data_IF_228430889642
#
_entry.id   IF_228430889642
#
_cell.length_a   1.000
_cell.length_b   1.000
_cell.length_c   1.000
_cell.angle_alpha   90.00
_cell.angle_beta   90.00
_cell.angle_gamma   90.00
#
_symmetry.space_group_name_H-M   'P 1'
#
loop_
_entity.id
_entity.type
_entity.pdbx_description
1 polymer ?
#
# COMPACT_ATOMS: atom_id res chain seq x y z
N UNK A 1 1.38 -2.97 18.11
CA UNK A 1 1.11 -2.34 17.31
C UNK A 1 1.00 -2.65 15.76
N UNK A 2 -0.25 -3.02 14.80
CA UNK A 2 0.11 -3.40 13.27
C UNK A 2 0.78 -2.23 12.23
N UNK A 3 0.40 -1.01 12.67
CA UNK A 3 1.42 -0.07 11.81
C UNK A 3 2.18 0.27 12.11
N UNK A 4 3.06 0.11 13.54
CA UNK A 4 4.42 0.16 14.00
C UNK A 4 5.00 -1.00 13.68
N UNK A 5 4.65 -2.13 12.71
CA UNK A 5 5.46 -3.33 12.36
C UNK A 5 5.54 -3.49 10.42
N UNK A 6 4.85 -2.54 10.31
CA UNK A 6 4.51 -2.36 8.70
C UNK A 6 5.43 -0.76 8.31
N UNK A 7 5.15 -0.43 9.42
CA UNK A 7 5.99 1.26 8.71
C UNK A 7 7.21 1.55 8.33
N UNK A 8 8.51 0.42 8.59
CA UNK A 8 9.45 0.02 7.99
C UNK A 8 9.86 -0.22 6.54
N UNK A 9 8.74 -0.82 5.88
CA UNK A 9 8.33 -1.63 4.73
C UNK A 9 7.39 -0.61 4.05
N UNK A 10 6.63 0.62 4.41
CA UNK A 10 6.01 1.65 3.86
C UNK A 10 6.87 1.81 1.92
N UNK A 11 8.03 2.46 2.42
CA UNK A 11 8.42 2.63 0.78
C UNK A 11 9.19 1.25 0.05
N UNK A 12 8.77 -0.06 0.35
CA UNK A 12 9.10 -1.01 -0.44
C UNK A 12 7.39 -1.39 -1.01
N UNK A 13 6.52 -1.61 -0.16
CA UNK A 13 5.13 -1.31 -0.68
C UNK A 13 4.81 -0.17 -1.38
N UNK A 14 5.14 1.13 -1.34
CA UNK A 14 4.94 1.89 -1.97
C UNK A 14 5.56 1.47 -3.60
N UNK A 15 6.14 1.07 -3.46
CA UNK A 15 7.64 0.79 -4.83
C UNK A 15 6.64 -0.82 -5.72
N UNK A 16 6.14 -1.10 -4.91
CA UNK A 16 5.34 -2.54 -5.40
C UNK A 16 4.05 -1.82 -5.93
N UNK A 17 3.37 -1.15 -5.43
CA UNK A 17 2.41 -0.46 -6.24
C UNK A 17 2.83 0.29 -7.55
N UNK A 18 3.26 1.39 -7.49
CA UNK A 18 3.98 2.21 -8.20
C UNK A 18 4.75 1.50 -9.52
N UNK A 19 5.37 0.29 -9.51
CA UNK A 19 6.03 -0.45 -10.34
C UNK A 19 4.96 -0.86 -11.24
N UNK A 20 3.71 -0.99 -10.59
CA UNK A 20 2.80 -1.84 -11.42
C UNK A 20 1.51 -0.69 -12.11
N UNK A 21 1.53 0.41 -11.58
CA UNK A 21 0.61 1.34 -12.15
C UNK A 21 0.77 2.20 -12.78
N UNK A 22 0.57 1.44 -14.26
CA UNK A 22 0.86 2.54 -15.22
C UNK A 22 -0.06 3.38 -15.69
N UNK A 23 0.81 4.96 -15.73
CA UNK A 23 -0.23 6.30 -16.26
C UNK A 23 -0.38 7.32 -15.43
N UNK A 24 -1.13 8.10 -15.94
CA UNK A 24 -1.44 9.63 -15.39
C UNK A 24 -2.27 9.72 -14.21
N UNK A 25 -2.10 8.59 -13.48
CA UNK A 25 -2.53 8.77 -11.79
C UNK A 25 -2.13 9.72 -10.92
N UNK A 26 -2.17 10.77 -10.66
CA UNK A 26 -1.69 11.53 -9.34
C UNK A 26 -2.41 10.92 -8.15
N UNK A 27 -3.22 10.21 -8.11
CA UNK A 27 -3.23 9.35 -6.41
C UNK A 27 -4.24 7.88 -6.90
N UNK A 28 -4.03 7.26 -5.81
CA UNK A 28 -4.76 6.06 -5.22
C UNK A 28 -5.10 5.50 -4.22
N UNK A 29 -5.71 4.34 -3.90
CA UNK A 29 -6.29 3.30 -3.28
C UNK A 29 -5.94 2.00 -3.10
N UNK A 30 -5.21 1.53 -2.37
CA UNK A 30 -4.93 -0.02 -2.35
C UNK A 30 -5.21 -0.21 -0.77
N UNK A 31 -6.31 -1.33 -0.43
CA UNK A 31 -6.33 -2.09 0.35
C UNK A 31 -5.42 -3.13 0.27
N UNK A 32 -4.98 -3.72 1.48
CA UNK A 32 -4.03 -4.41 1.87
C UNK A 32 -4.66 -5.03 3.23
N UNK A 33 -5.24 -6.64 2.57
CA UNK A 33 -5.34 -7.61 3.63
C UNK A 33 -4.44 -8.92 4.21
N UNK A 34 -4.48 -8.36 5.78
CA UNK A 34 -3.38 -9.42 5.85
C UNK A 34 -4.30 -10.41 7.37
N UNK A 35 -3.86 -11.57 6.61
CA UNK A 35 -4.32 -12.74 7.39
C UNK A 35 -3.22 -13.35 8.16
N UNK A 36 -3.14 -13.03 9.55
CA UNK A 36 -1.91 -13.11 10.89
C UNK A 36 -2.22 -14.55 11.94
N UNK A 37 -1.36 -15.37 11.78
CA UNK A 37 -1.82 -15.99 12.62
C UNK A 37 -1.35 -15.57 13.89
N UNK A 38 -2.34 -16.73 14.76
CA UNK A 38 -1.61 -16.62 16.40
C UNK A 38 -0.33 -16.71 16.86
N UNK A 39 0.88 -17.00 15.96
CA UNK A 39 2.09 -16.80 16.46
C UNK A 39 2.85 -15.65 15.86
N UNK A 40 1.83 -15.00 15.21
CA UNK A 40 2.20 -13.29 14.65
C UNK A 40 2.73 -13.49 13.22
N UNK A 41 2.97 -14.71 12.93
CA UNK A 41 3.06 -15.00 11.30
C UNK A 41 1.93 -14.61 10.36
N UNK A 42 2.57 -13.82 8.75
CA UNK A 42 1.85 -13.62 8.01
C UNK A 42 1.01 -14.82 7.23
N UNK A 43 -0.14 -15.37 7.55
CA UNK A 43 -0.86 -16.84 6.63
C UNK A 43 -1.29 -16.60 5.06
N UNK A 44 -1.35 -15.08 4.57
CA UNK A 44 -2.37 -15.00 3.56
C UNK A 44 -2.16 -13.60 3.48
N UNK A 45 -2.05 -13.02 2.12
CA UNK A 45 -2.26 -11.58 1.62
C UNK A 45 -3.11 -11.30 0.27
N UNK A 46 -4.37 -10.55 0.82
CA UNK A 46 -4.99 -10.06 -0.72
C UNK A 46 -4.60 -8.82 -0.73
N UNK A 47 -5.03 -8.17 -1.79
CA UNK A 47 -4.89 -6.52 -2.22
C UNK A 47 -5.98 -6.24 -2.83
N UNK A 48 -7.26 -5.38 -2.46
CA UNK A 48 -8.15 -4.32 -3.32
C UNK A 48 -7.77 -3.00 -3.57
N UNK A 49 -7.93 -2.83 -4.96
CA UNK A 49 -7.82 -1.77 -5.32
C UNK A 49 -8.77 -1.28 -6.33
N UNK A 50 -9.71 -0.53 -6.47
CA UNK A 50 -10.93 -0.35 -7.03
C UNK A 50 -10.72 -0.12 -8.79
N UNK A 51 -9.41 0.88 -8.74
CA UNK A 51 -9.18 1.20 -9.79
C UNK A 51 -7.84 0.59 -10.75
N UNK A 52 -7.67 -0.36 -9.98
CA UNK A 52 -6.45 -1.33 -10.51
C UNK A 52 -7.16 -2.49 -11.56
N UNK A 53 -6.64 -2.91 -12.96
CA UNK A 53 -6.93 -4.33 -13.32
C UNK A 53 -6.87 -5.19 -12.89
N UNK A 54 -7.28 -6.36 -12.78
CA UNK A 54 -7.27 -7.66 -12.14
C UNK A 54 -5.68 -8.25 -12.21
N UNK A 55 -5.49 -7.98 -13.35
CA UNK A 55 -4.06 -8.02 -13.63
C UNK A 55 -3.36 -7.39 -12.98
N UNK A 56 -2.95 -5.68 -12.52
CA UNK A 56 -2.34 -5.17 -12.00
C UNK A 56 -2.77 -5.90 -10.73
N UNK A 57 -3.94 -5.81 -10.07
CA UNK A 57 -3.96 -6.51 -8.86
C UNK A 57 -3.02 -7.45 -8.32
N UNK A 58 -2.82 -8.07 -9.14
CA UNK A 58 -2.23 -9.66 -9.04
C UNK A 58 -0.97 -9.85 -8.80
N UNK A 59 -0.53 -8.65 -9.72
CA UNK A 59 1.41 -8.54 -9.75
C UNK A 59 1.56 -7.52 -8.30
N UNK A 60 0.57 -6.70 -7.80
CA UNK A 60 0.80 -5.82 -6.87
C UNK A 60 0.64 -6.69 -5.12
N UNK A 61 0.04 -7.51 -5.45
CA UNK A 61 -0.18 -9.18 -4.05
C UNK A 61 0.85 -9.76 -4.42
N UNK A 62 1.23 -10.20 -5.59
CA UNK A 62 2.48 -10.74 -5.73
C UNK A 62 3.71 -10.38 -5.06
N UNK A 63 3.96 -9.35 -5.48
CA UNK A 63 4.76 -8.31 -5.32
C UNK A 63 4.93 -7.97 -3.26
N UNK A 64 3.87 -7.58 -3.10
CA UNK A 64 3.52 -7.55 -1.60
C UNK A 64 4.13 -8.50 -0.52
N UNK A 65 3.51 -10.07 -0.97
CA UNK A 65 3.65 -11.24 -0.20
C UNK A 65 5.35 -11.24 -0.14
N UNK A 66 6.02 -10.91 -0.75
CA UNK A 66 7.20 -11.14 -0.65
C UNK A 66 7.76 -10.78 0.78
N UNK A 67 7.43 -9.10 1.05
CA UNK A 67 7.43 -8.07 1.95
C UNK A 67 6.56 -8.56 3.45
N UNK A 68 5.44 -9.26 3.00
CA UNK A 68 4.23 -9.72 4.45
C UNK A 68 5.16 -10.96 4.96
N UNK A 69 5.83 -11.80 4.06
CA UNK A 69 6.55 -12.59 4.56
C UNK A 69 7.72 -12.59 5.85
N UNK A 70 8.44 -11.27 5.60
CA UNK A 70 9.27 -11.10 6.34
C UNK A 70 9.06 -10.48 7.31
N UNK A 71 7.57 -10.07 7.42
CA UNK A 71 6.40 -9.70 8.83
C UNK A 71 6.29 -10.18 9.95
N UNK A 72 6.60 -10.31 11.48
CA UNK A 72 6.07 -10.80 12.58
C UNK A 72 5.84 -9.84 13.03
N UNK A 73 4.94 -10.00 13.69
CA UNK A 73 3.79 -9.37 14.75
C UNK A 73 4.21 -10.27 15.87
N UNK A 74 3.64 -9.39 17.26
CA UNK A 74 3.24 -9.74 18.44
C UNK A 74 2.34 -10.90 18.62
N UNK A 75 2.81 -11.95 19.34
CA UNK A 75 1.69 -13.67 18.97
C UNK A 75 0.30 -12.42 19.70
N UNK A 76 -1.02 -13.05 19.68
CA UNK A 76 -2.14 -12.94 20.08
C UNK A 76 -3.18 -14.51 20.51
N UNK A 77 -4.37 -14.52 21.30
CA UNK A 77 -5.09 -14.66 21.44
C UNK A 77 -5.36 -16.19 20.30
N UNK A 78 -6.09 -15.18 19.04
CA UNK A 78 -6.50 -15.40 18.22
C UNK A 78 -5.85 -15.18 16.73
N UNK A 79 -5.84 -16.02 15.30
CA UNK A 79 -5.97 -15.60 14.10
C UNK A 79 -6.45 -14.25 14.06
N UNK A 80 -6.35 -13.06 13.78
CA UNK A 80 -6.45 -12.17 13.17
C UNK A 80 -6.11 -10.85 11.96
N UNK A 81 -7.52 -10.84 11.15
CA UNK A 81 -7.89 -10.18 9.61
C UNK A 81 -7.31 -8.55 9.78
N UNK A 82 -6.11 -8.50 9.29
CA UNK A 82 -6.56 -6.94 9.22
C UNK A 82 -6.39 -6.19 7.80
N UNK A 83 -7.25 -4.87 7.76
CA UNK A 83 -6.94 -4.26 6.60
C UNK A 83 -5.87 -2.86 6.79
N UNK A 84 -5.58 -2.77 5.80
CA UNK A 84 -4.10 -1.94 5.51
C UNK A 84 -4.83 -1.05 4.84
N UNK A 85 -4.90 0.37 4.90
CA UNK A 85 -5.63 0.91 4.03
C UNK A 85 -4.30 1.92 3.48
N UNK A 86 -4.03 1.66 2.43
CA UNK A 86 -2.87 2.41 1.50
C UNK A 86 -3.64 3.60 0.76
N UNK A 87 -3.00 5.18 0.71
CA UNK A 87 -3.31 6.11 0.17
C UNK A 87 -2.00 6.03 -0.59
N UNK A 88 -2.25 6.91 -1.99
CA UNK A 88 -1.07 7.54 -3.01
C UNK A 88 -1.50 8.10 -3.49
N UNK A 89 -0.30 9.61 -3.11
CA UNK A 89 -0.45 10.93 -3.70
C UNK A 89 1.04 10.81 -4.44
N UNK A 90 0.68 11.28 -5.71
CA UNK A 90 1.92 11.46 -6.70
C UNK A 90 2.06 12.96 -6.18
N UNK A 91 3.54 13.25 -5.71
CA UNK A 91 3.93 14.49 -5.66
C UNK A 91 4.87 14.40 -6.40
N UNK A 92 5.40 16.02 -6.85
CA UNK A 92 6.11 16.30 -7.54
C UNK A 92 7.84 15.52 -7.61
N UNK A 93 7.47 15.55 -6.22
CA UNK A 93 9.12 15.17 -5.86
C UNK A 93 8.97 14.21 -4.79
N UNK A 94 9.98 13.37 -4.18
CA UNK A 94 9.57 12.33 -3.02
C UNK A 94 9.79 13.25 -1.69
N UNK A 95 8.87 13.31 -0.83
CA UNK A 95 9.02 13.99 0.20
C UNK A 95 7.96 15.64 -0.25
N UNK A 96 7.75 16.12 -1.30
CA UNK A 96 7.68 17.49 -1.88
C UNK A 96 6.17 17.77 -1.19
N UNK A 97 5.66 16.92 -0.41
CA UNK A 97 4.22 17.65 0.10
C UNK A 97 3.19 17.85 -1.49
N UNK A 98 1.74 17.78 -0.73
CA UNK A 98 0.79 18.03 -1.84
C UNK A 98 0.49 18.89 -2.66
N UNK A 99 0.74 18.31 -4.09
CA UNK A 99 1.08 19.23 -5.68
C UNK A 99 0.34 20.61 -5.45
N UNK A 100 1.05 21.81 -5.22
CA UNK A 100 0.30 22.98 -4.87
C UNK A 100 -1.06 22.94 -5.86
N UNK A 101 -2.32 22.99 -5.61
CA UNK A 101 -3.35 23.01 -6.39
C UNK A 101 -3.07 24.60 -7.18
N UNK A 102 -3.35 24.84 -8.00
CA UNK A 102 -3.47 26.09 -8.81
C UNK A 102 -4.76 26.54 -8.78
N UNK A 103 -4.87 26.95 -7.84
CA UNK A 103 -6.30 28.24 -7.15
C UNK A 103 -5.52 29.87 -7.69
N UNK A 104 -5.44 29.70 -8.93
CA UNK A 104 -5.64 30.77 -10.07
C UNK A 104 -6.39 30.45 -11.28
N UNK A 105 -7.12 31.52 -10.82
CA UNK A 105 -8.22 31.72 -11.88
C UNK A 105 -7.53 32.31 -13.72
N UNK A 106 -6.04 32.54 -13.85
CA UNK A 106 -5.38 32.09 -14.91
C UNK A 106 -4.44 31.01 -14.90
N UNK A 107 -4.63 29.74 -14.42
CA UNK A 107 -4.08 28.02 -14.64
C UNK A 107 -3.20 28.26 -13.93
N UNK A 108 -2.18 27.04 -14.01
CA UNK A 108 -1.02 26.24 -13.51
C UNK A 108 0.09 26.99 -14.45
N UNK A 109 0.84 28.07 -14.11
CA UNK A 109 1.92 28.01 -15.26
C UNK A 109 3.18 27.65 -14.71
#
# INVERSE_FOLDING_TARGET
DVLAQVAPHSAALERCYLTHVTGTRRAGHLDILLEIARDGRVLSVATAAGELSPRATQRVTACIRSIAQTLQFPERRNDTTVVLPYYFQKTEAPGAGPQPSCWNAQGCR
#
